data_IF_733462970005
#
_entry.id   IF_733462970005
#
_cell.length_a   1.000
_cell.length_b   1.000
_cell.length_c   1.000
_cell.angle_alpha   90.00
_cell.angle_beta   90.00
_cell.angle_gamma   90.00
#
_symmetry.space_group_name_H-M   'P 1'
#
loop_
_entity.id
_entity.type
_entity.pdbx_description
1 polymer ?
#
# COMPACT_ATOMS: atom_id res chain seq x y z
N UNK A 1 -8.12 -9.48 9.17
CA UNK A 1 -7.00 -9.97 7.66
C UNK A 1 -8.17 -11.00 6.67
N UNK A 2 -7.98 -12.48 7.38
CA UNK A 2 -9.03 -13.34 6.57
C UNK A 2 -10.47 -13.12 6.59
N UNK A 3 -10.73 -12.79 7.11
CA UNK A 3 -12.58 -11.79 6.90
C UNK A 3 -12.52 -10.83 6.16
N UNK A 4 -11.06 -10.36 6.03
CA UNK A 4 -11.37 -8.79 4.85
C UNK A 4 -10.89 -9.86 3.76
N UNK A 5 -10.34 -10.74 3.45
CA UNK A 5 -9.88 -11.28 1.95
C UNK A 5 -11.44 -11.51 1.63
N UNK A 6 -12.27 -12.13 2.34
CA UNK A 6 -13.65 -12.78 2.08
C UNK A 6 -15.00 -11.90 1.99
N UNK A 7 -14.54 -10.62 2.52
CA UNK A 7 -15.49 -9.96 1.84
C UNK A 7 -15.62 -9.18 0.76
N UNK A 8 -14.40 -8.81 0.89
CA UNK A 8 -13.23 -7.55 -0.40
C UNK A 8 -13.87 -8.35 -1.84
N UNK A 9 -13.13 -9.57 -1.74
CA UNK A 9 -13.55 -10.71 -3.35
C UNK A 9 -14.80 -11.12 -3.33
N UNK A 10 -15.85 -11.80 -2.66
CA UNK A 10 -17.17 -12.22 -2.95
C UNK A 10 -17.38 -13.77 -3.18
N UNK A 11 -15.66 -14.07 -3.28
CA UNK A 11 -15.68 -15.94 -3.78
C UNK A 11 -14.59 -16.60 -3.06
N UNK A 12 -14.55 -17.78 -2.99
CA UNK A 12 -14.18 -18.62 -1.91
C UNK A 12 -13.24 -19.19 -2.69
N UNK A 13 -12.64 -18.69 -3.82
CA UNK A 13 -11.38 -19.43 -4.80
C UNK A 13 -10.59 -18.14 -4.47
N UNK A 14 -9.49 -18.43 -3.76
CA UNK A 14 -8.00 -18.45 -2.73
C UNK A 14 -6.99 -19.46 -3.65
N UNK A 15 -5.94 -18.75 -4.09
CA UNK A 15 -4.47 -19.35 -4.32
C UNK A 15 -3.62 -19.52 -2.96
N UNK A 16 -2.95 -20.57 -2.56
CA UNK A 16 -2.04 -20.27 -1.66
C UNK A 16 -1.18 -19.28 -1.61
N UNK A 17 -1.31 -18.34 -2.51
CA UNK A 17 -0.13 -16.84 -2.61
C UNK A 17 -1.10 -15.70 -2.32
N UNK A 18 -2.34 -16.05 -2.04
CA UNK A 18 -3.38 -15.41 -1.67
C UNK A 18 -3.31 -14.85 0.19
N UNK A 19 -3.38 -16.40 0.67
CA UNK A 19 -2.93 -16.51 1.97
C UNK A 19 -1.49 -16.30 2.54
N UNK A 20 -0.50 -16.61 1.97
CA UNK A 20 0.64 -16.11 2.22
C UNK A 20 0.95 -14.88 2.32
N UNK A 21 0.68 -13.63 1.27
CA UNK A 21 0.43 -12.18 1.53
C UNK A 21 -0.64 -11.67 2.40
N UNK A 22 -1.62 -12.07 2.87
CA UNK A 22 -2.05 -11.99 4.20
C UNK A 22 -1.01 -11.86 5.20
N UNK A 23 -0.08 -12.69 5.60
CA UNK A 23 0.87 -12.63 6.46
C UNK A 23 2.20 -11.89 6.33
N UNK A 24 2.33 -11.03 5.02
CA UNK A 24 3.45 -10.01 4.62
C UNK A 24 2.96 -8.39 4.86
N UNK A 25 3.74 -7.70 5.69
CA UNK A 25 3.75 -6.49 5.54
C UNK A 25 2.54 -5.54 7.10
N UNK A 26 2.31 -4.71 6.82
CA UNK A 26 1.18 -3.79 7.54
C UNK A 26 -0.22 -4.09 6.59
N UNK A 27 -1.26 -4.15 7.18
CA UNK A 27 -2.14 -3.77 6.28
C UNK A 27 -3.20 -2.74 6.60
N UNK A 28 -3.37 -2.09 5.52
CA UNK A 28 -3.96 -0.77 6.17
C UNK A 28 -5.24 -0.59 4.97
N UNK A 29 -6.68 -0.53 5.56
CA UNK A 29 -7.86 -0.59 4.61
C UNK A 29 -8.51 1.09 5.15
N UNK A 30 -7.86 2.16 4.44
CA UNK A 30 -8.53 3.86 4.80
C UNK A 30 -10.14 3.34 4.32
N UNK A 31 -10.54 3.14 3.20
CA UNK A 31 -11.62 2.75 2.94
C UNK A 31 -12.16 1.73 2.07
N UNK A 32 -13.48 1.27 2.30
CA UNK A 32 -13.85 -0.42 2.35
C UNK A 32 -13.68 -0.87 0.58
N UNK A 33 -13.31 0.29 -0.37
CA UNK A 33 -12.97 -0.32 -1.75
C UNK A 33 -11.78 -0.64 -2.02
N UNK A 34 -10.43 -0.06 -1.13
CA UNK A 34 -9.25 -0.28 -1.23
C UNK A 34 -8.39 -0.29 -0.30
N UNK A 35 -7.53 -1.63 -0.53
CA UNK A 35 -6.24 -1.38 0.89
C UNK A 35 -4.70 -1.14 0.33
N UNK A 36 -4.01 -0.97 1.35
CA UNK A 36 -2.55 -1.06 1.43
C UNK A 36 -2.39 -2.02 1.98
N UNK A 37 -0.85 -2.76 1.36
CA UNK A 37 -0.12 -3.91 1.84
C UNK A 37 1.44 -3.27 1.77
N UNK A 38 1.92 -2.72 3.26
CA UNK A 38 3.13 -2.18 3.32
C UNK A 38 3.85 -3.26 3.78
N UNK A 39 5.17 -3.31 3.02
CA UNK A 39 6.57 -3.84 3.63
C UNK A 39 6.96 -3.64 5.00
N UNK A 40 7.48 -3.96 5.81
CA UNK A 40 7.93 -3.72 7.13
C UNK A 40 9.74 -3.81 7.28
N UNK A 41 9.97 -4.61 6.00
CA UNK A 41 11.49 -4.75 6.17
C UNK A 41 11.85 -5.27 4.75
N UNK A 42 13.19 -5.27 4.12
CA UNK A 42 13.73 -5.59 3.01
C UNK A 42 12.80 -7.23 2.57
N UNK A 43 13.11 -7.94 3.32
CA UNK A 43 12.61 -9.38 3.35
C UNK A 43 11.26 -9.25 2.70
N UNK A 44 10.48 -8.78 3.37
CA UNK A 44 8.89 -8.03 3.35
C UNK A 44 8.83 -7.59 1.71
N UNK A 45 9.41 -6.41 1.74
CA UNK A 45 9.34 -5.27 0.34
C UNK A 45 9.77 -6.26 -0.91
N UNK A 46 11.04 -7.18 -0.95
CA UNK A 46 11.10 -7.73 -2.15
C UNK A 46 10.16 -9.35 -2.06
N UNK A 47 9.60 -10.09 -0.93
CA UNK A 47 8.31 -10.74 -1.38
C UNK A 47 7.75 -10.11 -2.12
N UNK A 48 7.06 -8.86 -1.97
CA UNK A 48 6.11 -7.97 -2.30
C UNK A 48 6.22 -7.18 -3.83
N UNK A 49 7.37 -7.39 -4.45
CA UNK A 49 7.76 -7.33 -5.48
C UNK A 49 7.70 -7.98 -6.61
N UNK A 50 7.30 -9.28 -6.15
CA UNK A 50 6.66 -10.56 -7.27
C UNK A 50 5.20 -9.78 -7.65
N UNK A 51 4.51 -9.73 -6.47
CA UNK A 51 3.28 -9.16 -7.12
C UNK A 51 3.04 -7.77 -8.03
N UNK A 52 4.12 -7.40 -8.19
CA UNK A 52 3.68 -5.73 -9.44
C UNK A 52 3.59 -5.97 -10.50
N UNK A 53 2.70 -6.86 -10.60
CA UNK A 53 2.25 -7.34 -12.64
C UNK A 53 0.72 -7.26 -11.67
N UNK A 54 0.25 -7.45 -10.50
CA UNK A 54 -1.09 -8.03 -10.37
C UNK A 54 -1.64 -6.71 -9.49
N UNK A 55 -1.03 -6.28 -8.76
CA UNK A 55 -1.15 -5.20 -8.24
C UNK A 55 -0.51 -4.06 -8.26
N UNK A 56 -1.08 -2.56 -8.68
CA UNK A 56 -0.92 -0.99 -9.03
C UNK A 56 0.45 -1.28 -7.26
N UNK A 57 1.34 0.11 -7.41
CA UNK A 57 2.02 0.07 -6.13
C UNK A 57 2.94 0.94 -6.40
N UNK A 58 3.24 1.65 -5.01
CA UNK A 58 3.79 2.61 -4.85
C UNK A 58 5.36 2.66 -3.89
N UNK A 59 5.93 3.66 -4.40
CA UNK A 59 7.08 3.76 -3.31
C UNK A 59 7.90 5.01 -3.27
N UNK A 60 8.45 5.80 -2.32
CA UNK A 60 9.05 6.82 -2.24
C UNK A 60 10.14 6.81 -3.14
N UNK A 61 10.18 7.75 -3.95
CA UNK A 61 11.62 7.54 -5.00
C UNK A 61 12.38 8.93 -4.55
N UNK A 62 11.64 9.66 -3.59
CA UNK A 62 12.72 10.66 -2.67
C UNK A 62 13.72 10.16 -1.68
N UNK A 63 13.11 9.01 -1.11
CA UNK A 63 13.52 8.65 0.17
C UNK A 63 13.57 7.14 0.20
N UNK A 64 14.46 6.57 1.20
CA UNK A 64 14.19 4.70 1.39
C UNK A 64 12.90 4.59 2.54
N UNK A 65 11.68 3.62 1.88
CA UNK A 65 10.79 3.43 2.10
C UNK A 65 10.37 1.87 1.36
N UNK A 66 9.13 1.58 2.36
CA UNK A 66 8.39 0.25 1.96
C UNK A 66 8.04 0.54 0.71
N UNK A 67 7.98 -1.09 -0.01
CA UNK A 67 7.45 -1.06 -0.90
C UNK A 67 6.05 -1.38 -0.86
N UNK A 68 4.98 -0.91 -1.51
CA UNK A 68 3.35 -0.75 -1.08
C UNK A 68 2.92 -1.07 -2.23
N UNK A 69 1.65 -2.35 -1.75
CA UNK A 69 0.96 -2.58 -2.95
C UNK A 69 -0.48 -2.09 -2.73
N UNK A 70 -1.33 -2.05 -3.98
CA UNK A 70 -2.73 -1.13 -3.46
C UNK A 70 -3.70 -2.75 -3.92
N UNK A 71 -4.55 -2.90 -3.07
CA UNK A 71 -5.72 -4.03 -3.33
C UNK A 71 -7.11 -3.43 -3.74
N UNK A 72 -7.38 -3.34 -4.70
CA UNK A 72 -8.63 -2.48 -4.91
C UNK A 72 -8.84 -1.73 -6.34
N UNK A 73 -9.79 -0.63 -6.39
CA UNK A 73 -9.57 0.69 -7.32
C UNK A 73 -9.98 1.77 -7.01
N UNK A 74 -9.12 2.71 -6.69
CA UNK A 74 -8.77 3.99 -5.66
C UNK A 74 -9.04 4.95 -6.58
N UNK A 75 -9.36 5.93 -6.44
CA UNK A 75 -10.37 7.00 -7.75
C UNK A 75 -8.48 7.96 -6.76
N UNK A 76 -8.36 9.10 -7.39
CA UNK A 76 -7.81 9.85 -7.09
C UNK A 76 -7.17 10.22 -6.05
N UNK A 77 -8.21 10.82 -5.42
CA UNK A 77 -7.90 11.40 -4.12
C UNK A 77 -7.57 10.53 -3.10
N UNK A 78 -7.82 8.76 -3.62
CA UNK A 78 -7.74 7.81 -2.50
C UNK A 78 -5.78 7.45 -2.92
N UNK A 79 -5.36 7.38 -4.21
CA UNK A 79 -4.45 7.61 -4.59
C UNK A 79 -3.40 8.68 -4.02
N UNK A 80 -4.16 9.73 -3.83
CA UNK A 80 -3.17 10.90 -2.93
C UNK A 80 -3.16 10.52 -1.46
N UNK A 81 -4.20 10.05 -1.07
CA UNK A 81 -4.11 9.05 0.48
C UNK A 81 -2.77 8.27 0.49
N UNK A 82 -2.85 7.06 -0.35
CA UNK A 82 -1.89 6.23 -0.04
C UNK A 82 -0.58 7.05 -0.76
N UNK A 83 -0.43 7.55 -1.52
CA UNK A 83 1.04 8.39 -1.47
C UNK A 83 1.29 9.09 0.11
N UNK A 84 0.56 9.61 0.88
CA UNK A 84 0.54 10.12 2.03
C UNK A 84 0.92 8.86 2.98
N UNK A 85 0.46 7.82 3.09
CA UNK A 85 0.21 6.87 4.22
C UNK A 85 1.58 6.08 3.68
N UNK A 86 1.88 5.85 2.20
CA UNK A 86 3.43 5.25 1.85
C UNK A 86 4.79 6.08 2.18
N UNK A 87 4.57 7.57 1.85
CA UNK A 87 5.23 8.67 2.87
C UNK A 87 5.60 8.33 4.22
N UNK A 88 4.23 7.96 5.02
CA UNK A 88 4.39 8.07 6.23
C UNK A 88 5.44 6.84 6.97
N UNK A 89 5.39 5.55 5.99
CA UNK A 89 5.83 4.37 6.73
C UNK A 89 7.76 4.46 6.39
N UNK A 90 8.14 5.50 5.43
CA UNK A 90 9.37 5.50 5.18
C UNK A 90 10.61 6.56 5.87
N UNK A 91 11.40 6.96 5.25
CA UNK A 91 12.01 7.58 6.12
C UNK A 91 12.11 8.90 5.81
N UNK A 92 11.55 9.55 5.38
CA UNK A 92 11.23 11.12 5.03
C UNK A 92 9.57 11.37 5.73
N UNK A 93 9.26 10.46 6.50
CA UNK A 93 7.94 10.87 7.44
C UNK A 93 7.94 11.80 8.31
N UNK A 94 9.09 12.46 8.97
CA UNK A 94 9.29 13.66 9.08
C UNK A 94 8.73 14.87 8.47
N UNK A 95 9.07 15.16 7.54
CA UNK A 95 9.81 16.12 6.03
C UNK A 95 8.40 16.53 5.73
N UNK A 96 8.82 17.88 5.24
CA UNK A 96 7.76 18.39 4.69
C UNK A 96 6.79 18.04 3.31
N UNK A 97 7.75 17.22 2.49
CA UNK A 97 7.11 16.92 0.92
C UNK A 97 8.37 15.61 1.17
N UNK A 98 7.14 14.74 0.37
CA UNK A 98 7.98 13.60 -0.30
C UNK A 98 7.42 13.14 -1.47
N UNK A 99 8.43 13.48 -2.22
CA UNK A 99 8.26 12.48 -3.77
C UNK A 99 7.79 11.17 -3.53
N UNK A 100 6.80 10.24 -3.95
CA UNK A 100 6.29 8.96 -3.89
C UNK A 100 5.83 8.88 -5.83
N UNK A 101 6.33 7.59 -6.19
CA UNK A 101 5.92 6.81 -7.25
C UNK A 101 4.89 6.16 -7.19
N UNK A 102 3.67 6.46 -8.05
CA UNK A 102 3.25 5.19 -8.67
C UNK A 102 3.35 4.47 -9.92
N UNK A 103 3.34 3.43 -9.71
CA UNK A 103 3.15 2.19 -10.79
C UNK A 103 1.90 2.02 -11.23
N UNK A 104 1.47 1.87 -12.01
CA UNK A 104 -0.15 0.94 -12.52
C UNK A 104 0.29 -0.03 -13.18
N UNK A 105 -0.92 -1.52 -13.36
CA UNK A 105 -0.81 -2.51 -13.85
C UNK A 105 -0.27 -2.28 -15.45
N UNK A 106 0.02 -1.26 -16.23
CA UNK A 106 0.36 -0.68 -17.67
C UNK A 106 1.91 -0.46 -17.79
N UNK A 107 2.12 -0.31 -16.35
CA UNK A 107 3.59 0.19 -16.41
C UNK A 107 3.62 1.32 -16.33
N UNK A 108 2.79 2.02 -16.74
CA UNK A 108 2.95 3.54 -16.74
C UNK A 108 2.85 4.03 -15.44
N UNK A 109 4.27 5.14 -15.08
CA UNK A 109 3.95 5.90 -13.51
C UNK A 109 3.36 7.01 -13.49
N UNK A 110 3.38 7.60 -11.87
CA UNK A 110 2.41 9.23 -12.25
C UNK A 110 3.77 9.02 -10.75
N UNK A 111 3.90 10.33 -10.40
CA UNK A 111 4.51 11.39 -9.26
C UNK A 111 3.67 11.99 -8.95
N UNK A 112 3.73 11.77 -7.23
CA UNK A 112 3.04 12.66 -6.32
C UNK A 112 4.04 12.65 -5.27
N UNK A 113 3.79 14.45 -5.41
CA UNK A 113 4.53 15.46 -3.95
C UNK A 113 3.87 15.29 -3.06
N UNK A 114 4.03 14.79 -1.69
CA UNK A 114 2.67 15.27 -0.82
C UNK A 114 3.56 14.95 0.43
N UNK A 115 2.75 15.69 1.15
CA UNK A 115 3.20 15.81 2.99
C UNK A 115 3.02 14.43 3.50
N UNK A 116 3.77 13.72 4.66
CA UNK A 116 3.48 12.38 4.91
C UNK A 116 2.43 12.66 5.62
N UNK A 117 1.62 11.24 5.59
CA UNK A 117 0.37 11.15 6.87
C UNK A 117 0.58 11.41 8.36
N UNK A 118 0.55 12.43 8.86
CA UNK A 118 0.45 12.08 10.62
C UNK A 118 0.47 10.99 11.20
N UNK A 119 1.84 10.96 12.05
CA UNK A 119 1.45 9.45 13.10
C UNK A 119 0.37 9.17 13.71
N UNK A 120 -0.35 10.25 14.29
CA UNK A 120 -1.27 10.07 15.38
C UNK A 120 -2.52 9.97 14.86
N UNK A 121 -2.24 9.80 13.67
CA UNK A 121 -3.86 10.17 12.55
C UNK A 121 -4.12 9.42 12.46
N UNK A 122 -3.47 8.20 12.20
CA UNK A 122 -3.82 6.69 11.68
C UNK A 122 -4.96 6.35 12.39
N UNK A 123 -6.53 5.97 11.88
CA UNK A 123 -7.69 5.32 12.61
C UNK A 123 -7.06 4.09 12.77
N UNK A 124 -6.99 3.60 14.26
CA UNK A 124 -6.89 2.23 14.43
C UNK A 124 -7.80 1.33 13.99
N UNK A 125 -8.74 0.95 13.39
CA UNK A 125 -9.63 0.67 12.71
C UNK A 125 -9.33 0.44 11.03
N UNK A 126 -8.39 1.62 10.84
CA UNK A 126 -8.20 1.18 9.28
C UNK A 126 -6.95 -0.14 9.05
N UNK A 127 -6.27 -0.58 10.24
CA UNK A 127 -5.52 -1.98 10.59
C UNK A 127 -6.76 -3.08 10.40
N UNK A 128 -5.94 -4.31 9.41
CA UNK A 128 -6.70 -5.37 9.44
C UNK A 128 -5.97 -6.71 10.00
#
# INVERSE_FOLDING_TARGET
KLADLWQARGERRYEIDDIMLLKVGRHIRPRPHFKLMIGRDDGENNFLKGYRKRYQHMHASSHRGPLVLIDGDPNEDDLQLAARLTARFGKGRMDDEVTVTLHDLSDQTTEYKVAPFPPDDIPQEWYL
#
